data_IF_636903447510
#
_entry.id   IF_636903447510
#
_cell.length_a   1.000
_cell.length_b   1.000
_cell.length_c   1.000
_cell.angle_alpha   90.00
_cell.angle_beta   90.00
_cell.angle_gamma   90.00
#
_symmetry.space_group_name_H-M   'P 1'
#
loop_
_entity.id
_entity.type
_entity.pdbx_description
1 polymer ?
#
# COMPACT_ATOMS: atom_id res chain seq x y z
N UNK A 1 20.19 0.79 -41.59
CA UNK A 1 19.95 0.07 -40.52
C UNK A 1 20.07 0.59 -39.33
N UNK A 2 17.79 0.61 -38.98
CA UNK A 2 17.72 1.77 -38.14
C UNK A 2 18.20 1.23 -36.56
N UNK A 3 18.39 2.18 -35.97
CA UNK A 3 18.48 1.08 -34.67
C UNK A 3 19.04 2.28 -33.56
N UNK A 4 17.71 3.41 -33.16
CA UNK A 4 17.71 4.38 -32.14
C UNK A 4 16.57 4.42 -31.31
N UNK A 5 15.59 3.48 -31.11
CA UNK A 5 14.38 3.48 -30.66
C UNK A 5 14.14 2.76 -29.42
N UNK A 6 15.04 1.86 -28.80
CA UNK A 6 15.34 1.59 -27.47
C UNK A 6 15.79 2.74 -25.99
N UNK A 7 16.70 3.36 -26.98
CA UNK A 7 17.19 3.99 -25.59
C UNK A 7 16.29 5.25 -24.66
N UNK A 8 15.37 5.37 -25.73
CA UNK A 8 14.56 7.20 -25.03
C UNK A 8 13.51 6.43 -24.36
N UNK A 9 12.91 5.17 -24.37
CA UNK A 9 12.00 4.16 -23.72
C UNK A 9 12.15 4.06 -22.16
N UNK A 10 13.44 3.42 -22.36
CA UNK A 10 14.13 2.65 -20.46
C UNK A 10 14.26 3.81 -20.22
N UNK A 11 14.94 5.36 -20.58
CA UNK A 11 15.06 6.33 -19.92
C UNK A 11 13.68 7.32 -19.72
N UNK A 12 12.69 6.92 -20.05
CA UNK A 12 11.34 7.53 -19.61
C UNK A 12 10.75 6.40 -18.61
N UNK A 13 11.02 5.06 -18.38
CA UNK A 13 10.38 4.51 -17.48
C UNK A 13 11.18 4.64 -16.64
N UNK A 14 12.56 4.40 -16.48
CA UNK A 14 13.32 4.87 -15.30
C UNK A 14 13.07 6.45 -14.73
N UNK A 15 12.43 7.17 -15.63
CA UNK A 15 12.31 8.86 -14.82
C UNK A 15 11.41 8.30 -14.23
N UNK A 16 10.14 8.08 -14.60
CA UNK A 16 8.68 7.66 -14.02
C UNK A 16 8.84 6.81 -13.21
N UNK A 17 9.42 5.39 -12.64
CA UNK A 17 9.66 4.96 -11.93
C UNK A 17 10.44 5.78 -10.67
N UNK A 18 11.33 6.40 -10.93
CA UNK A 18 11.87 7.46 -9.99
C UNK A 18 10.93 8.38 -9.00
N UNK A 19 10.14 9.14 -10.71
CA UNK A 19 8.74 9.79 -9.87
C UNK A 19 8.18 9.22 -8.93
N UNK A 20 7.59 8.54 -8.93
CA UNK A 20 6.45 7.30 -8.68
C UNK A 20 7.19 7.06 -6.84
N UNK A 21 8.41 6.46 -7.25
CA UNK A 21 9.11 6.71 -5.49
C UNK A 21 9.00 7.81 -4.78
N UNK A 22 9.74 9.01 -5.18
CA UNK A 22 9.72 9.97 -4.54
C UNK A 22 8.69 10.78 -4.05
N UNK A 23 7.65 10.57 -4.93
CA UNK A 23 6.02 10.79 -4.88
C UNK A 23 5.34 9.84 -3.53
N UNK A 24 5.87 8.87 -3.63
CA UNK A 24 5.01 8.09 -2.40
C UNK A 24 4.66 8.18 -1.85
N UNK A 25 3.31 8.38 -1.16
CA UNK A 25 2.71 8.62 -0.17
C UNK A 25 3.09 7.33 1.38
N UNK A 26 4.05 8.15 1.84
CA UNK A 26 4.44 7.26 3.69
C UNK A 26 3.00 7.60 4.51
N UNK A 27 2.70 6.10 4.89
CA UNK A 27 1.65 6.20 5.81
C UNK A 27 2.67 5.32 6.95
N UNK A 28 2.41 6.10 8.47
CA UNK A 28 3.17 5.80 9.95
C UNK A 28 2.38 4.54 9.88
N UNK A 29 3.06 3.63 10.70
CA UNK A 29 2.76 2.39 11.59
C UNK A 29 1.19 3.11 12.26
N UNK A 30 0.94 4.10 13.30
CA UNK A 30 -0.38 4.83 13.99
C UNK A 30 -1.06 4.84 12.73
N UNK A 31 -1.33 5.53 11.65
CA UNK A 31 -1.95 5.71 10.43
C UNK A 31 -2.87 4.24 9.89
N UNK A 32 -1.90 3.37 9.65
CA UNK A 32 -2.14 1.86 8.85
C UNK A 32 -3.00 1.15 10.23
N UNK A 33 -2.41 1.50 11.20
CA UNK A 33 -3.60 0.73 12.54
C UNK A 33 -4.72 1.51 12.40
N UNK A 34 -4.94 2.38 12.28
CA UNK A 34 -6.18 3.09 12.50
C UNK A 34 -6.86 2.79 11.42
N UNK A 35 -6.87 2.64 10.42
CA UNK A 35 -7.29 2.68 9.07
C UNK A 35 -7.57 0.73 9.55
N UNK A 36 -6.86 0.02 9.46
CA UNK A 36 -7.32 -1.18 10.00
C UNK A 36 -8.18 -1.08 10.49
N UNK A 37 -8.25 -0.48 12.18
CA UNK A 37 -9.36 -0.89 12.78
C UNK A 37 -10.62 -0.27 12.19
N UNK A 38 -10.78 0.76 11.37
CA UNK A 38 -11.67 1.23 11.38
C UNK A 38 -12.42 0.44 10.38
N UNK A 39 -11.95 -0.12 9.45
CA UNK A 39 -12.18 -1.32 8.13
C UNK A 39 -12.69 -2.62 9.10
N UNK A 40 -12.01 -3.05 10.38
CA UNK A 40 -12.27 -4.00 11.10
C UNK A 40 -13.64 -3.98 11.74
N UNK A 41 -14.20 -2.82 12.23
CA UNK A 41 -14.80 -2.53 13.52
C UNK A 41 -16.39 -2.17 12.32
N UNK A 42 -16.36 -2.37 10.90
CA UNK A 42 -17.49 -2.47 9.87
C UNK A 42 -18.32 -1.46 9.52
N UNK A 43 -17.92 0.01 10.08
CA UNK A 43 -19.46 1.11 9.99
C UNK A 43 -19.38 1.34 9.14
N UNK A 44 -18.19 1.27 7.93
CA UNK A 44 -18.44 1.90 6.42
C UNK A 44 -17.93 0.48 5.85
N UNK A 45 -18.68 0.36 4.48
CA UNK A 45 -17.76 -0.22 3.38
C UNK A 45 -16.36 -0.27 3.25
N UNK A 46 -15.63 -1.39 3.25
CA UNK A 46 -14.07 -0.78 2.69
C UNK A 46 -13.82 -0.41 1.78
N UNK A 47 -14.52 -0.45 0.55
CA UNK A 47 -14.23 0.87 -0.02
C UNK A 47 -14.76 2.16 0.34
N UNK A 48 -15.69 2.82 0.58
CA UNK A 48 -16.03 4.20 1.46
C UNK A 48 -14.94 4.31 1.87
N UNK A 49 -14.49 3.31 3.20
CA UNK A 49 -13.50 3.89 4.07
C UNK A 49 -12.10 3.89 2.91
N UNK A 50 -12.19 3.28 2.21
CA UNK A 50 -10.51 3.31 1.33
C UNK A 50 -10.43 4.67 0.33
N UNK A 51 -11.97 4.84 -0.05
CA UNK A 51 -11.90 6.58 -1.14
C UNK A 51 -11.61 7.31 0.21
N UNK A 52 -12.05 7.56 1.63
CA UNK A 52 -11.89 8.70 2.45
C UNK A 52 -10.42 8.77 2.70
N UNK A 53 -10.11 7.87 3.30
CA UNK A 53 -8.50 7.93 3.60
C UNK A 53 -7.52 8.05 2.40
N UNK A 54 -7.72 8.02 1.23
CA UNK A 54 -6.85 7.92 -0.03
C UNK A 54 -5.88 6.92 -0.19
N UNK A 55 -6.82 5.67 -0.27
CA UNK A 55 -5.93 4.30 -0.56
C UNK A 55 -6.69 3.25 -1.01
N UNK A 56 -5.64 2.94 -1.57
CA UNK A 56 -6.43 1.34 -2.63
C UNK A 56 -7.02 0.53 -1.42
N UNK A 57 -7.96 -0.24 -1.71
CA UNK A 57 -8.55 -1.12 -1.45
C UNK A 57 -7.22 -2.53 -1.33
N UNK A 58 -6.85 -2.91 -2.22
CA UNK A 58 -5.81 -3.70 -2.25
C UNK A 58 -4.44 -3.27 -1.02
N UNK A 59 -4.13 -2.41 -0.84
CA UNK A 59 -3.67 -2.08 0.37
C UNK A 59 -3.98 -1.83 2.04
N UNK A 60 -5.49 -1.65 1.75
CA UNK A 60 -5.72 -2.52 3.34
C UNK A 60 -5.97 -3.39 3.44
N UNK A 61 -6.11 -4.32 2.38
CA UNK A 61 -5.95 -5.55 2.50
C UNK A 61 -4.74 -6.19 3.15
N UNK A 62 -3.63 -6.10 2.20
CA UNK A 62 -2.40 -6.17 3.12
C UNK A 62 -2.33 -5.71 4.27
N UNK A 63 -2.62 -4.51 5.06
CA UNK A 63 -2.10 -4.17 6.12
C UNK A 63 -2.92 -5.06 7.09
N UNK A 64 -4.18 -5.30 6.83
CA UNK A 64 -5.52 -5.74 7.13
C UNK A 64 -4.84 -7.15 7.52
N UNK A 65 -4.01 -8.15 6.47
CA UNK A 65 -3.65 -9.41 6.63
C UNK A 65 -2.28 -9.61 7.77
N UNK A 66 -1.33 -8.42 7.23
CA UNK A 66 -0.47 -8.42 8.34
C UNK A 66 -0.69 -7.75 9.71
N UNK A 67 -1.10 -7.20 9.85
CA UNK A 67 -1.86 -6.81 11.61
C UNK A 67 -2.57 -7.88 11.92
N UNK A 68 -3.44 -8.83 11.42
CA UNK A 68 -3.82 -10.20 12.15
C UNK A 68 -2.60 -11.31 12.52
N UNK A 69 -2.00 -11.54 11.43
CA UNK A 69 -1.05 -12.49 11.45
C UNK A 69 0.03 -11.73 12.15
N UNK A 70 0.29 -10.96 12.85
CA UNK A 70 1.69 -10.50 13.95
C UNK A 70 0.41 -10.59 15.20
N UNK A 71 -0.69 -10.07 15.36
CA UNK A 71 -1.84 -10.29 16.35
C UNK A 71 -1.71 -11.67 17.03
N UNK A 72 -1.75 -12.65 16.12
CA UNK A 72 -1.81 -14.08 16.43
C UNK A 72 -0.80 -14.50 16.36
N UNK A 73 0.65 -14.38 16.16
CA UNK A 73 1.60 -15.04 16.59
C UNK A 73 2.56 -14.63 17.63
N UNK A 74 1.80 -13.36 17.69
CA UNK A 74 2.18 -13.06 19.48
C UNK A 74 1.22 -13.66 20.54
N UNK A 75 0.07 -13.87 20.18
CA UNK A 75 -0.87 -14.65 21.10
C UNK A 75 -0.42 -15.81 21.12
N UNK A 76 -0.18 -16.55 20.00
CA UNK A 76 0.50 -18.15 19.76
C UNK A 76 1.66 -18.66 20.61
N UNK A 77 2.48 -17.21 20.71
CA UNK A 77 3.63 -17.02 21.36
C UNK A 77 5.00 -17.76 20.27
N UNK A 78 4.56 -17.51 19.60
CA UNK A 78 5.65 -17.67 18.26
C UNK A 78 6.73 -16.48 18.12
N UNK A 79 6.69 -15.68 19.28
CA UNK A 79 7.26 -14.22 19.07
C UNK A 79 8.01 -13.72 20.19
#
# INVERSE_FOLDING_TARGET
MDKKSGTSKDAADKLVRGIKRKTRKHYSAEEKIRIVLAGLRGEESISALCRREGIAESLYYSWSKEFLEAGKSRLSGDT
#
